data_IF_085870008967
#
_entry.id   IF_085870008967
#
_cell.length_a   1.000
_cell.length_b   1.000
_cell.length_c   1.000
_cell.angle_alpha   90.00
_cell.angle_beta   90.00
_cell.angle_gamma   90.00
#
_symmetry.space_group_name_H-M   'P 1'
#
loop_
_entity.id
_entity.type
_entity.pdbx_description
1 polymer ?
#
# COMPACT_ATOMS: atom_id res chain seq x y z
N UNK A 1 -5.67 37.00 1.21
CA UNK A 1 -4.46 35.99 0.27
C UNK A 1 -5.08 36.08 -0.73
N UNK A 2 -4.01 35.85 -1.93
CA UNK A 2 -4.73 35.49 -3.29
C UNK A 2 -4.13 33.93 -3.72
N UNK A 3 -3.18 33.69 -2.98
CA UNK A 3 -2.61 32.13 -2.86
C UNK A 3 -2.17 31.32 -1.30
N UNK A 4 -2.84 30.10 -0.77
CA UNK A 4 -2.44 29.62 -0.03
C UNK A 4 -2.14 28.12 -0.47
N UNK A 5 -1.04 27.62 0.78
CA UNK A 5 -0.78 26.60 -0.04
C UNK A 5 -0.23 25.16 1.30
N UNK A 6 -0.07 23.96 1.29
CA UNK A 6 0.26 23.61 2.41
C UNK A 6 1.22 22.36 1.36
N UNK A 7 2.14 22.07 1.57
CA UNK A 7 3.47 21.08 1.36
C UNK A 7 3.75 20.39 2.73
N UNK A 8 3.48 19.01 2.56
CA UNK A 8 4.09 18.05 3.27
C UNK A 8 4.61 16.71 2.37
N UNK A 9 6.03 16.62 3.34
CA UNK A 9 6.46 15.20 2.90
C UNK A 9 6.76 14.60 4.49
N UNK A 10 6.62 13.18 4.34
CA UNK A 10 6.83 12.16 5.25
C UNK A 10 7.44 10.76 4.62
N UNK A 11 8.68 10.63 5.58
CA UNK A 11 9.26 8.92 5.60
C UNK A 11 9.12 8.71 6.37
N UNK A 12 8.72 7.08 6.71
CA UNK A 12 8.41 6.66 8.17
C UNK A 12 8.86 4.85 7.66
N UNK A 13 9.93 4.97 8.55
CA UNK A 13 10.37 3.30 8.76
C UNK A 13 9.87 2.07 9.81
N UNK A 14 9.21 1.09 9.48
CA UNK A 14 8.44 0.32 10.77
C UNK A 14 9.18 -0.57 10.24
N UNK A 15 10.10 -0.89 11.77
CA UNK A 15 10.70 -2.22 11.46
C UNK A 15 9.79 -4.01 12.10
N UNK A 16 9.69 -4.91 11.31
CA UNK A 16 8.90 -5.68 12.02
C UNK A 16 9.36 -7.06 13.02
N UNK A 17 8.25 -7.30 14.13
CA UNK A 17 9.00 -8.03 15.11
C UNK A 17 10.09 -9.55 14.72
N UNK A 18 9.49 -9.41 13.35
CA UNK A 18 10.04 -10.62 12.63
C UNK A 18 10.57 -10.47 11.36
N UNK A 19 11.80 -11.03 11.37
CA UNK A 19 12.33 -10.54 10.27
C UNK A 19 11.58 -10.61 8.70
N UNK A 20 12.14 -10.18 7.61
CA UNK A 20 11.75 -10.04 6.53
C UNK A 20 9.76 -9.18 6.63
N UNK A 21 9.85 -8.41 7.60
CA UNK A 21 8.50 -8.12 7.67
C UNK A 21 8.60 -6.91 8.11
N UNK A 22 9.26 -5.67 7.88
CA UNK A 22 9.96 -4.48 7.55
C UNK A 22 8.69 -4.00 6.20
N UNK A 23 8.68 -2.12 6.67
CA UNK A 23 7.69 -1.76 5.62
C UNK A 23 8.39 -0.15 5.65
N UNK A 24 8.73 0.16 4.62
CA UNK A 24 9.36 1.97 4.45
C UNK A 24 7.75 2.85 3.54
N UNK A 25 7.48 3.51 3.91
CA UNK A 25 6.75 4.53 3.33
C UNK A 25 7.25 5.80 3.35
N UNK A 26 7.10 6.44 1.93
CA UNK A 26 7.63 7.66 1.81
C UNK A 26 6.13 8.45 0.60
N UNK A 27 5.79 9.66 1.25
CA UNK A 27 4.62 9.83 1.07
C UNK A 27 4.99 11.60 0.68
N UNK A 28 4.43 12.60 0.01
CA UNK A 28 4.29 13.80 -0.10
C UNK A 28 2.66 14.55 -0.64
N UNK A 29 2.46 15.26 0.11
CA UNK A 29 0.72 16.06 0.00
C UNK A 29 1.33 17.61 -0.71
N UNK A 30 0.92 18.27 -1.39
CA UNK A 30 0.56 19.50 -1.86
C UNK A 30 -0.80 19.94 -1.96
N UNK A 31 -1.14 20.97 -1.20
CA UNK A 31 -2.69 21.51 -1.36
C UNK A 31 -2.65 23.09 -1.30
N UNK A 32 -2.51 23.29 -3.28
CA UNK A 32 -2.68 24.62 -3.17
C UNK A 32 -4.15 25.40 -3.45
N UNK A 33 -4.48 26.37 -3.25
CA UNK A 33 -5.48 27.03 -3.49
C UNK A 33 -5.40 28.86 -3.92
N UNK A 34 -5.82 29.34 -5.05
CA UNK A 34 -5.59 30.59 -5.77
C UNK A 34 -6.79 31.19 -5.46
N UNK A 35 -7.12 32.72 -5.20
CA UNK A 35 -7.73 33.40 -5.98
C UNK A 35 -7.66 34.87 -6.46
N UNK A 36 -7.64 33.98 -7.71
CA UNK A 36 -7.27 35.30 -9.04
C UNK A 36 -7.45 36.47 -8.81
N UNK A 37 -9.14 36.19 -8.61
CA UNK A 37 -10.33 37.24 -8.88
C UNK A 37 -11.02 37.02 -7.57
N UNK A 38 -12.16 37.73 -7.57
CA UNK A 38 -12.98 37.55 -6.28
C UNK A 38 -14.24 36.53 -6.44
N UNK A 39 -14.22 36.72 -7.96
CA UNK A 39 -15.27 35.42 -8.58
C UNK A 39 -14.79 34.30 -8.62
N UNK A 40 -13.38 33.54 -8.83
CA UNK A 40 -12.72 32.94 -9.33
C UNK A 40 -12.16 31.87 -8.23
N UNK A 41 -12.18 31.01 -7.95
CA UNK A 41 -11.19 29.90 -6.90
C UNK A 41 -10.83 29.02 -7.67
N UNK A 42 -9.67 28.67 -7.98
CA UNK A 42 -8.64 27.38 -8.25
C UNK A 42 -7.75 26.90 -7.21
N UNK A 43 -7.61 25.48 -7.04
CA UNK A 43 -6.72 24.85 -6.17
C UNK A 43 -6.81 22.71 -6.87
N UNK A 44 -6.16 22.61 -6.08
CA UNK A 44 -5.58 21.45 -6.28
C UNK A 44 -5.28 20.47 -4.63
N UNK A 45 -5.43 19.33 -4.80
CA UNK A 45 -5.27 18.85 -3.32
C UNK A 45 -4.62 17.02 -4.12
N UNK A 46 -2.77 17.26 -4.09
CA UNK A 46 -2.43 16.39 -4.08
C UNK A 46 -1.87 15.31 -3.13
N UNK A 47 -1.90 14.09 -3.45
CA UNK A 47 -1.02 13.39 -2.51
C UNK A 47 -0.56 12.02 -3.29
N UNK A 48 0.66 11.77 -3.12
CA UNK A 48 1.44 11.02 -3.82
C UNK A 48 2.05 10.09 -2.71
N UNK A 49 2.79 8.35 -2.51
CA UNK A 49 3.08 7.68 -1.58
C UNK A 49 3.24 6.51 -2.48
N UNK A 50 4.73 6.04 -1.67
CA UNK A 50 5.21 4.38 -2.40
C UNK A 50 5.52 4.02 -0.82
N UNK A 51 5.43 3.03 -0.75
CA UNK A 51 5.14 2.12 0.10
C UNK A 51 5.70 0.46 0.03
N UNK A 52 7.19 -0.07 0.19
CA UNK A 52 7.36 -0.89 0.15
C UNK A 52 7.32 -1.76 1.06
N UNK A 53 7.03 -2.86 1.00
CA UNK A 53 6.98 -3.76 2.21
C UNK A 53 7.94 -5.34 1.76
N UNK A 54 8.88 -5.63 2.79
CA UNK A 54 8.91 -7.07 2.77
C UNK A 54 7.80 -7.97 3.02
N UNK A 55 8.17 -9.12 2.22
CA UNK A 55 7.67 -10.50 1.82
C UNK A 55 7.46 -11.94 3.25
N UNK A 56 8.48 -11.51 4.68
CA UNK A 56 8.41 -12.47 5.57
C UNK A 56 6.60 -13.01 5.44
N UNK A 57 6.98 -14.23 5.32
CA UNK A 57 5.43 -15.04 5.88
C UNK A 57 5.69 -15.85 7.09
N UNK A 58 5.09 -14.64 7.81
CA UNK A 58 4.80 -14.47 8.93
C UNK A 58 3.77 -15.37 9.51
N UNK A 59 2.67 -15.28 8.87
CA UNK A 59 1.75 -16.62 8.78
C UNK A 59 2.47 -18.10 9.30
N UNK A 60 2.73 -18.15 8.42
CA UNK A 60 3.67 -19.27 8.11
C UNK A 60 4.95 -20.39 9.33
N UNK A 61 5.57 -18.89 9.49
CA UNK A 61 6.08 -18.59 10.35
C UNK A 61 5.55 -19.11 12.23
N UNK A 62 4.19 -18.08 12.30
CA UNK A 62 3.69 -18.45 13.33
C UNK A 62 3.01 -19.92 13.49
N UNK A 63 3.27 -20.88 12.80
CA UNK A 63 2.45 -21.89 12.71
C UNK A 63 3.37 -22.62 13.02
N UNK A 64 4.42 -22.54 12.66
CA UNK A 64 5.87 -23.75 12.55
C UNK A 64 6.33 -23.41 14.26
N UNK A 65 6.45 -21.73 15.00
CA UNK A 65 6.81 -21.54 16.35
C UNK A 65 5.54 -21.90 16.93
N UNK A 66 4.46 -22.59 17.27
CA UNK A 66 3.51 -23.31 17.77
C UNK A 66 3.81 -24.37 17.68
N UNK A 67 4.34 -25.19 16.45
CA UNK A 67 4.78 -26.36 16.54
C UNK A 67 6.06 -27.00 16.25
N UNK A 68 7.00 -25.98 17.00
CA UNK A 68 8.51 -26.22 16.49
C UNK A 68 8.46 -26.54 18.69
N UNK A 69 9.43 -28.03 18.96
CA UNK A 69 9.65 -28.75 19.53
C UNK A 69 10.88 -27.88 20.50
N UNK A 70 10.99 -28.47 21.71
CA UNK A 70 12.32 -27.45 22.45
C UNK A 70 13.66 -28.02 21.94
N UNK A 71 13.77 -29.28 21.32
CA UNK A 71 14.95 -29.79 20.86
C UNK A 71 15.71 -28.83 19.34
N UNK A 72 14.58 -28.36 19.02
CA UNK A 72 14.69 -28.03 17.22
C UNK A 72 15.64 -26.68 17.94
N UNK A 73 16.73 -26.61 17.93
CA UNK A 73 17.48 -25.52 17.24
C UNK A 73 17.72 -24.53 16.31
N UNK A 74 17.44 -22.78 16.54
CA UNK A 74 16.91 -22.11 15.80
C UNK A 74 17.46 -21.51 14.91
N UNK A 75 19.05 -21.61 15.23
CA UNK A 75 20.48 -21.48 13.90
C UNK A 75 21.43 -21.41 15.07
N UNK A 76 22.38 -22.04 14.02
CA UNK A 76 24.00 -22.58 14.49
C UNK A 76 24.81 -22.35 13.39
N UNK A 77 26.10 -21.57 13.39
CA UNK A 77 26.78 -21.70 12.36
C UNK A 77 26.29 -21.69 10.71
N UNK A 78 25.13 -20.83 10.48
CA UNK A 78 24.50 -20.20 9.57
C UNK A 78 23.90 -21.06 8.70
N UNK A 79 23.54 -22.01 9.72
CA UNK A 79 22.44 -23.37 9.21
C UNK A 79 21.39 -23.01 10.49
N UNK A 80 20.24 -23.85 9.71
CA UNK A 80 18.93 -23.91 10.36
C UNK A 80 18.87 -24.87 11.48
N UNK A 81 18.68 -25.12 12.21
CA UNK A 81 18.00 -26.29 13.20
C UNK A 81 16.97 -27.48 12.35
N UNK A 82 17.12 -28.18 12.13
CA UNK A 82 16.56 -29.72 12.03
C UNK A 82 15.79 -30.20 12.89
N UNK A 83 14.45 -30.60 13.36
CA UNK A 83 14.09 -31.48 14.41
C UNK A 83 14.63 -32.69 14.77
N UNK A 84 15.84 -32.75 16.21
CA UNK A 84 16.24 -34.54 16.40
C UNK A 84 15.50 -35.35 16.43
N UNK A 85 14.20 -35.07 17.16
CA UNK A 85 13.38 -36.52 17.00
C UNK A 85 12.56 -37.14 15.90
N UNK A 86 12.92 -37.78 15.04
CA UNK A 86 11.84 -38.32 14.53
C UNK A 86 10.53 -38.49 14.22
N UNK A 87 9.99 -38.55 15.78
CA UNK A 87 8.40 -38.14 15.45
C UNK A 87 8.02 -37.03 15.30
N UNK A 88 8.92 -36.23 15.46
CA UNK A 88 8.03 -34.97 15.59
C UNK A 88 8.57 -34.38 14.09
N UNK A 89 9.43 -34.81 13.13
CA UNK A 89 9.84 -34.13 11.68
C UNK A 89 8.81 -34.09 11.02
N UNK A 90 7.40 -34.47 11.07
CA UNK A 90 6.52 -34.27 10.43
C UNK A 90 5.70 -33.17 10.32
N UNK A 91 5.62 -32.16 11.70
CA UNK A 91 4.97 -31.56 12.11
C UNK A 91 5.55 -30.23 12.34
N UNK A 92 6.89 -30.61 13.06
CA UNK A 92 7.74 -29.64 13.50
C UNK A 92 8.64 -29.03 12.34
N UNK A 93 8.65 -27.97 12.42
CA UNK A 93 9.66 -26.96 11.02
C UNK A 93 10.25 -26.14 12.21
N UNK A 94 11.08 -25.10 11.60
CA UNK A 94 12.39 -24.42 11.98
C UNK A 94 11.13 -23.46 11.39
N UNK A 95 10.87 -22.09 12.42
CA UNK A 95 10.16 -21.49 11.76
C UNK A 95 11.31 -19.92 10.82
N UNK A 96 12.69 -19.45 11.54
CA UNK A 96 13.47 -18.80 11.03
C UNK A 96 13.87 -19.41 9.48
N UNK A 97 14.06 -20.79 9.62
CA UNK A 97 13.91 -21.41 7.97
C UNK A 97 12.83 -20.81 7.41
N UNK A 98 11.82 -21.21 7.70
CA UNK A 98 10.71 -20.62 6.88
C UNK A 98 11.11 -19.34 6.28
N UNK A 99 11.36 -18.11 7.23
CA UNK A 99 11.15 -16.55 6.89
C UNK A 99 12.69 -16.49 5.62
N UNK A 100 13.66 -17.17 5.99
CA UNK A 100 14.83 -17.10 5.42
C UNK A 100 14.97 -17.98 3.86
N UNK A 101 13.29 -18.84 3.48
CA UNK A 101 13.34 -19.25 2.14
C UNK A 101 12.64 -18.56 1.47
N UNK A 102 12.54 -16.89 1.82
CA UNK A 102 11.65 -16.11 0.65
C UNK A 102 12.01 -14.89 0.59
N UNK A 103 12.63 -14.37 -0.20
CA UNK A 103 13.06 -13.25 -0.52
C UNK A 103 12.08 -12.61 -1.59
N UNK A 104 11.89 -10.66 -1.72
CA UNK A 104 11.45 -10.03 -2.33
C UNK A 104 11.22 -8.53 -1.84
N UNK A 105 9.87 -8.32 -2.55
CA UNK A 105 9.25 -6.62 -1.89
C UNK A 105 7.66 -7.18 -2.44
N UNK A 106 7.10 -6.10 -1.85
CA UNK A 106 5.81 -5.66 -2.34
C UNK A 106 5.87 -4.13 -2.24
N UNK A 107 5.44 -3.72 -3.34
CA UNK A 107 5.30 -2.40 -3.71
C UNK A 107 4.16 -1.67 -3.81
N UNK A 108 3.44 -0.88 -3.37
CA UNK A 108 2.04 -0.60 -3.37
C UNK A 108 2.65 1.21 -3.92
N UNK A 109 2.00 1.88 -4.60
CA UNK A 109 2.15 3.32 -5.49
C UNK A 109 0.93 3.75 -5.66
N UNK A 110 0.89 4.96 -4.73
CA UNK A 110 -0.63 5.73 -4.63
C UNK A 110 -0.66 7.23 -4.72
N UNK A 111 -1.48 7.21 -6.17
CA UNK A 111 -1.63 8.72 -6.07
C UNK A 111 -2.79 9.29 -6.24
N UNK A 112 -3.06 10.50 -5.47
CA UNK A 112 -4.11 10.91 -5.85
C UNK A 112 -4.31 12.38 -6.20
N UNK A 113 -5.06 12.73 -6.98
CA UNK A 113 -5.15 14.22 -6.88
C UNK A 113 -6.56 14.81 -7.28
N UNK A 114 -6.57 16.02 -6.61
CA UNK A 114 -7.92 16.19 -6.62
C UNK A 114 -8.07 18.14 -7.52
N UNK A 115 -8.23 18.26 -8.57
CA UNK A 115 -8.74 19.59 -9.14
C UNK A 115 -9.99 20.39 -8.80
N UNK A 116 -9.65 21.28 -8.79
CA UNK A 116 -11.29 22.01 -8.01
C UNK A 116 -11.34 23.26 -8.75
N UNK A 117 -12.57 24.09 -9.04
CA UNK A 117 -12.27 25.55 -9.36
C UNK A 117 -14.08 25.60 -8.44
N UNK A 118 -14.29 27.54 -8.06
CA UNK A 118 -15.56 27.43 -8.19
C UNK A 118 -15.69 29.32 -8.68
N UNK A 119 -16.30 28.88 -9.36
CA UNK A 119 -17.00 30.37 -9.98
C UNK A 119 -17.93 30.99 -9.83
N UNK A 120 -17.78 32.44 -9.30
CA UNK A 120 -19.07 33.05 -8.87
C UNK A 120 -19.69 33.95 -10.18
N UNK A 121 -20.77 33.47 -10.77
CA UNK A 121 -21.50 34.39 -11.86
C UNK A 121 -21.97 35.23 -11.48
N UNK A 122 -22.28 35.40 -10.24
CA UNK A 122 -23.25 36.81 -9.77
C UNK A 122 -23.45 36.36 -8.13
N UNK A 123 -23.99 37.24 -7.48
CA UNK A 123 -24.27 37.11 -6.22
C UNK A 123 -25.31 35.67 -5.53
N UNK A 124 -25.82 35.45 -6.36
CA UNK A 124 -26.28 34.42 -5.80
C UNK A 124 -26.50 32.89 -6.65
N UNK A 125 -25.53 32.80 -7.85
CA UNK A 125 -25.02 31.84 -8.87
C UNK A 125 -23.79 31.61 -8.74
N UNK A 126 -23.42 30.26 -8.27
CA UNK A 126 -22.30 29.39 -8.15
C UNK A 126 -21.91 28.62 -8.63
N UNK A 127 -20.59 28.04 -9.57
CA UNK A 127 -20.49 26.98 -10.17
C UNK A 127 -19.43 26.26 -9.60
N UNK A 128 -19.57 24.97 -8.99
CA UNK A 128 -18.50 24.46 -7.99
C UNK A 128 -17.95 23.17 -9.15
N UNK A 129 -16.85 23.13 -9.61
CA UNK A 129 -16.20 21.62 -10.51
C UNK A 129 -15.14 21.38 -9.73
N UNK A 130 -15.33 19.87 -9.41
CA UNK A 130 -14.25 18.89 -8.90
C UNK A 130 -13.95 17.98 -9.81
N UNK A 131 -12.45 17.55 -10.02
CA UNK A 131 -12.34 16.44 -11.12
C UNK A 131 -11.27 16.01 -9.59
N UNK A 132 -11.70 14.64 -9.29
CA UNK A 132 -10.71 13.98 -8.53
C UNK A 132 -9.79 12.51 -9.58
N UNK A 133 -8.99 12.28 -9.44
CA UNK A 133 -8.31 11.02 -10.12
C UNK A 133 -7.51 10.24 -9.21
N UNK A 134 -7.69 9.42 -9.03
CA UNK A 134 -7.37 8.38 -8.51
C UNK A 134 -6.00 7.10 -9.18
N UNK A 135 -4.84 7.19 -9.03
CA UNK A 135 -3.95 5.71 -9.71
C UNK A 135 -3.64 5.18 -8.27
N UNK A 136 -3.85 3.79 -8.72
CA UNK A 136 -2.90 2.68 -7.25
C UNK A 136 -2.12 1.60 -8.15
N UNK A 137 -1.03 1.61 -7.98
CA UNK A 137 0.12 0.14 -8.56
C UNK A 137 0.39 -0.54 -7.16
N UNK A 138 0.00 -1.54 -7.35
CA UNK A 138 0.70 -3.14 -6.99
C UNK A 138 1.77 -3.74 -7.65
N UNK A 139 2.86 -3.52 -7.12
CA UNK A 139 3.66 -4.52 -7.79
C UNK A 139 4.42 -5.86 -6.69
N UNK A 140 4.16 -7.04 -7.02
CA UNK A 140 4.96 -8.20 -6.13
C UNK A 140 5.58 -8.83 -6.67
N UNK A 141 6.86 -8.65 -6.10
CA UNK A 141 8.06 -10.08 -6.83
C UNK A 141 8.86 -10.27 -5.76
N UNK A 142 8.44 -11.72 -5.93
CA UNK A 142 8.85 -12.54 -4.72
C UNK A 142 10.14 -13.92 -5.34
N UNK A 143 11.20 -14.22 -4.75
CA UNK A 143 11.65 -15.31 -5.30
C UNK A 143 12.16 -16.39 -3.76
N UNK A 144 12.51 -17.23 -4.67
CA UNK A 144 13.23 -18.43 -3.23
C UNK A 144 13.99 -18.06 -3.22
N UNK A 145 15.27 -18.42 -1.87
CA UNK A 145 16.22 -17.95 -1.46
C UNK A 145 16.67 -19.61 -0.80
N UNK A 146 18.07 -20.60 -1.31
CA UNK A 146 18.25 -21.61 -0.77
C UNK A 146 18.92 -21.08 0.46
N UNK A 147 18.14 -22.25 1.21
CA UNK A 147 18.50 -21.91 2.49
C UNK A 147 18.76 -23.96 3.31
N UNK A 148 19.40 -24.01 4.03
CA UNK A 148 19.44 -25.06 4.62
C UNK A 148 19.39 -25.05 6.35
N UNK A 149 18.99 -26.18 6.57
CA UNK A 149 18.56 -27.31 7.81
C UNK A 149 19.66 -28.58 7.73
N UNK A 150 20.30 -28.19 9.49
CA UNK A 150 21.35 -29.46 10.04
C UNK A 150 20.74 -29.94 11.09
N UNK A 151 20.63 -31.41 10.87
CA UNK A 151 20.84 -31.83 12.14
C UNK A 151 21.70 -31.84 12.84
N UNK A 152 21.65 -31.46 14.40
CA UNK A 152 23.30 -31.04 14.81
C UNK A 152 23.60 -32.12 15.49
N UNK A 153 22.89 -33.63 15.91
CA UNK A 153 23.20 -34.29 16.73
C UNK A 153 24.65 -35.34 15.43
N UNK A 154 24.03 -35.34 14.74
CA UNK A 154 25.28 -36.14 13.32
C UNK A 154 25.99 -34.86 12.45
N UNK A 155 25.25 -33.90 12.30
CA UNK A 155 26.07 -33.00 11.36
C UNK A 155 25.38 -33.37 10.05
N UNK A 156 23.98 -34.18 9.82
CA UNK A 156 23.61 -34.33 8.34
C UNK A 156 22.24 -32.99 8.15
N UNK A 157 22.80 -32.42 6.56
CA UNK A 157 22.33 -31.48 5.79
C UNK A 157 20.82 -32.19 5.54
N UNK A 158 19.38 -32.05 5.92
CA UNK A 158 18.69 -32.62 5.58
C UNK A 158 17.58 -31.56 4.91
N UNK A 159 16.55 -31.26 4.39
CA UNK A 159 15.33 -30.71 4.09
C UNK A 159 15.98 -29.27 3.89
N UNK A 160 16.62 -29.32 3.46
CA UNK A 160 17.24 -27.30 3.08
C UNK A 160 17.86 -27.10 1.88
N UNK A 161 18.25 -28.24 1.46
CA UNK A 161 19.25 -27.87 -0.16
C UNK A 161 17.59 -27.88 -0.99
N UNK A 162 16.93 -26.76 -1.46
CA UNK A 162 16.22 -26.39 -2.70
C UNK A 162 17.23 -26.00 -3.83
N UNK A 163 17.25 -27.21 -4.62
CA UNK A 163 17.92 -27.16 -5.93
C UNK A 163 17.53 -26.42 -6.48
N UNK A 164 18.53 -25.15 -7.58
CA UNK A 164 17.94 -24.19 -7.96
C UNK A 164 16.59 -24.46 -9.05
N UNK A 165 16.54 -25.91 -9.69
CA UNK A 165 15.36 -26.28 -10.21
C UNK A 165 13.87 -26.07 -9.75
N UNK A 166 14.03 -26.39 -7.67
CA UNK A 166 12.79 -26.00 -6.96
C UNK A 166 12.86 -24.22 -6.69
N UNK A 167 13.46 -23.37 -7.21
CA UNK A 167 13.19 -22.01 -6.91
C UNK A 167 12.66 -21.34 -7.64
N UNK A 168 11.54 -20.98 -6.83
CA UNK A 168 10.08 -20.70 -7.50
C UNK A 168 10.50 -19.00 -7.68
N UNK A 169 10.31 -18.16 -8.76
CA UNK A 169 10.37 -16.72 -9.01
C UNK A 169 9.25 -16.36 -9.20
N UNK A 170 8.15 -15.41 -8.64
CA UNK A 170 6.79 -14.98 -8.79
C UNK A 170 6.56 -13.06 -8.85
N UNK A 171 5.81 -13.10 -9.89
CA UNK A 171 5.71 -11.86 -10.26
C UNK A 171 4.33 -11.34 -10.19
N UNK A 172 3.50 -10.45 -10.04
CA UNK A 172 2.33 -10.21 -9.64
C UNK A 172 2.33 -8.43 -9.91
N UNK A 173 1.67 -7.84 -10.60
CA UNK A 173 1.13 -6.48 -11.29
C UNK A 173 -0.24 -6.16 -11.41
N UNK A 174 -0.47 -4.85 -10.21
CA UNK A 174 -1.90 -5.09 -10.45
C UNK A 174 -2.34 -2.99 -10.54
N UNK A 175 -2.83 -2.46 -11.63
CA UNK A 175 -2.89 -1.17 -12.25
C UNK A 175 -4.35 -0.97 -12.05
N UNK A 176 -4.67 -0.14 -11.28
CA UNK A 176 -6.28 0.63 -11.49
C UNK A 176 -5.76 1.90 -11.19
N UNK A 177 -6.80 2.58 -11.84
CA UNK A 177 -7.14 4.06 -11.87
C UNK A 177 -9.00 4.13 -12.18
N UNK A 178 -9.19 5.23 -11.26
CA UNK A 178 -10.70 5.83 -11.26
C UNK A 178 -10.23 7.93 -11.41
N UNK A 179 -11.45 8.05 -12.15
CA UNK A 179 -11.85 9.80 -12.42
C UNK A 179 -13.37 9.85 -11.40
N UNK A 180 -13.53 11.00 -10.93
CA UNK A 180 -14.54 11.10 -10.67
C UNK A 180 -14.90 12.74 -11.24
N UNK A 181 -15.73 13.28 -11.84
CA UNK A 181 -15.82 14.28 -12.33
C UNK A 181 -17.13 14.87 -12.19
N UNK A 182 -17.47 15.99 -11.32
CA UNK A 182 -18.49 16.63 -10.71
C UNK A 182 -18.58 18.04 -10.89
N UNK A 183 -19.69 18.52 -10.89
CA UNK A 183 -20.23 19.77 -11.08
C UNK A 183 -21.71 19.93 -10.34
N UNK A 184 -21.54 21.52 -9.55
CA UNK A 184 -22.58 21.70 -9.33
C UNK A 184 -23.10 22.93 -9.52
N UNK A 185 -24.25 23.36 -9.43
CA UNK A 185 -24.42 24.35 -9.56
C UNK A 185 -25.82 24.96 -8.58
N UNK A 186 -24.90 26.47 -7.87
CA UNK A 186 -25.95 26.18 -6.84
C UNK A 186 -26.12 27.74 -6.82
N UNK A 187 -27.35 27.82 -6.58
CA UNK A 187 -28.84 29.03 -6.33
C UNK A 187 -29.01 29.06 -4.97
N UNK A 188 -28.93 30.75 -5.15
CA UNK A 188 -29.60 30.72 -3.37
C UNK A 188 -30.02 32.63 -3.85
N UNK A 189 -30.99 32.55 -3.20
CA UNK A 189 -31.23 34.07 -3.45
C UNK A 189 -32.85 34.35 -2.11
N UNK A 190 -32.46 35.66 -1.53
CA UNK A 190 -33.70 36.00 -0.42
C UNK A 190 -34.46 37.18 -1.35
N UNK A 191 -35.81 36.89 -2.01
CA UNK A 191 -36.83 37.77 -2.54
C UNK A 191 -37.60 38.42 -1.28
N UNK A 192 -37.75 39.83 -1.90
CA UNK A 192 -38.64 40.49 -1.01
C UNK A 192 -37.98 40.70 0.55
N UNK A 193 -37.05 40.05 0.87
CA UNK A 193 -35.96 40.18 2.68
C UNK A 193 -36.89 38.94 3.93
N UNK A 194 -37.37 38.18 2.60
CA UNK A 194 -39.25 37.15 3.35
C UNK A 194 -38.45 35.43 2.97
N UNK A 195 -38.45 35.65 1.47
CA UNK A 195 -38.39 34.41 1.18
C UNK A 195 -37.03 33.94 0.77
N UNK A 196 -36.56 32.62 1.67
CA UNK A 196 -35.09 32.20 1.20
C UNK A 196 -35.43 31.39 -0.33
N UNK A 197 -34.42 31.32 -1.21
CA UNK A 197 -34.70 30.29 -1.82
C UNK A 197 -33.54 29.66 -2.17
N UNK A 198 -33.22 28.17 -2.33
CA UNK A 198 -31.99 27.91 -2.42
C UNK A 198 -32.48 26.47 -3.58
N UNK A 199 -31.50 26.32 -4.49
CA UNK A 199 -31.37 25.30 -5.33
C UNK A 199 -30.13 24.83 -5.52
N UNK A 200 -30.12 22.95 -5.99
CA UNK A 200 -28.69 22.65 -6.42
C UNK A 200 -29.45 21.91 -7.30
N UNK A 201 -28.36 22.15 -8.58
CA UNK A 201 -28.32 21.30 -9.78
C UNK A 201 -26.56 20.12 -9.66
N UNK A 202 -27.04 19.21 -9.72
CA UNK A 202 -25.27 18.55 -10.19
C UNK A 202 -25.70 17.36 -10.94
N UNK A 203 -24.57 17.41 -11.81
CA UNK A 203 -24.14 16.11 -12.34
C UNK A 203 -22.64 15.52 -12.31
N UNK A 204 -22.94 14.26 -12.01
CA UNK A 204 -21.67 13.69 -11.61
C UNK A 204 -21.29 12.07 -12.55
N UNK A 205 -20.21 11.99 -13.16
CA UNK A 205 -19.30 11.55 -13.79
C UNK A 205 -18.08 10.74 -12.54
N UNK A 206 -18.48 8.95 -12.62
CA UNK A 206 -17.42 7.93 -12.59
C UNK A 206 -17.05 7.06 -13.10
N UNK A 207 -15.16 6.66 -13.47
CA UNK A 207 -14.80 5.97 -13.92
C UNK A 207 -14.31 5.20 -13.41
N UNK A 208 -13.95 3.79 -13.58
CA UNK A 208 -12.72 2.64 -12.93
C UNK A 208 -12.27 1.96 -14.10
N UNK A 209 -10.98 1.71 -14.33
CA UNK A 209 -10.17 0.41 -14.64
C UNK A 209 -9.20 -0.20 -14.07
N UNK A 210 -9.39 -1.39 -14.07
CA UNK A 210 -8.83 -2.25 -13.59
C UNK A 210 -8.01 -3.26 -14.05
N UNK A 211 -6.49 -3.55 -14.25
CA UNK A 211 -5.80 -4.20 -14.76
C UNK A 211 -4.64 -5.41 -13.89
N UNK A 212 -4.50 -6.36 -14.03
CA UNK A 212 -3.88 -7.59 -13.09
C UNK A 212 -3.18 -8.56 -14.10
N UNK A 213 -1.99 -8.52 -14.07
CA UNK A 213 -0.93 -9.57 -14.50
C UNK A 213 -0.37 -10.26 -13.12
N UNK A 214 -0.66 -11.39 -12.94
CA UNK A 214 -0.27 -12.63 -12.11
C UNK A 214 1.03 -13.98 -12.68
#
# INVERSE_FOLDING_TARGET
>A
NKIRFLLSARYQDNEGIVDNTANKTYSVRANIEANPTQWLTLGTRTYASQMDREVGDFSNANTFLRQSTAGTYPEWNGSFGYPECPDERATANNPLYKLARNDGFKRYNRFNTTLFSKVKFFKDLSWDFNFNYNRYIYETRQWGVPAYQTRFSDGVIVDGITPPSQLSTSFGYESNYSYTLENLLNYHHTFAQKHDVSALLGYQEFYKNYYTVD
#
